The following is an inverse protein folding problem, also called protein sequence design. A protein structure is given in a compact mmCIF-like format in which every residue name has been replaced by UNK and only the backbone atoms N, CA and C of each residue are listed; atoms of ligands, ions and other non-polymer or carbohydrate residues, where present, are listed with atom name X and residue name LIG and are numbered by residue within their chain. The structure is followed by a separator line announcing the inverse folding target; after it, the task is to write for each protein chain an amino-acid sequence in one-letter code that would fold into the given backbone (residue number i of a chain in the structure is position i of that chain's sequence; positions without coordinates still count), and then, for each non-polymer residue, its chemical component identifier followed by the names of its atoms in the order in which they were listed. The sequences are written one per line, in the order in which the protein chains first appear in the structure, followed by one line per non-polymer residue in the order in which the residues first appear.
data_IF_687916587598
#
_entry.id   IF_687916587598
#
_cell.length_a   1.000
_cell.length_b   1.000
_cell.length_c   1.000
_cell.angle_alpha   90.00
_cell.angle_beta   90.00
_cell.angle_gamma   90.00
#
_symmetry.space_group_name_H-M   'P 1'
#
loop_
_entity.id
_entity.type
_entity.pdbx_description
1 polymer ?
#
# COMPACT_ATOMS: atom_id res chain seq x y z
N UNK A 1 11.15 3.25 -45.98
CA UNK A 1 9.91 4.58 -45.32
C UNK A 1 9.34 3.34 -44.17
N UNK A 2 10.45 3.87 -43.02
CA UNK A 2 10.14 3.21 -41.78
C UNK A 2 8.96 3.67 -41.27
N UNK A 3 7.80 2.67 -41.44
CA UNK A 3 6.85 2.83 -40.60
C UNK A 3 6.47 2.64 -38.78
N UNK A 4 6.77 3.23 -38.35
CA UNK A 4 7.03 3.20 -37.04
C UNK A 4 5.40 3.11 -36.31
N UNK A 5 5.10 1.86 -36.17
CA UNK A 5 4.09 1.49 -35.64
C UNK A 5 3.83 2.14 -34.14
N UNK A 6 2.85 3.01 -34.30
CA UNK A 6 2.20 3.91 -33.66
C UNK A 6 1.52 2.74 -32.43
N UNK A 7 1.58 3.02 -30.95
CA UNK A 7 0.86 2.23 -30.19
C UNK A 7 -0.20 3.25 -29.56
N UNK A 8 -1.48 3.15 -29.27
CA UNK A 8 -2.73 3.54 -28.78
C UNK A 8 -1.93 3.94 -27.31
N UNK A 9 -2.60 5.41 -26.45
CA UNK A 9 -2.19 5.39 -25.02
C UNK A 9 -3.77 5.66 -24.72
N UNK A 10 -4.52 5.15 -24.20
CA UNK A 10 -5.81 5.24 -23.66
C UNK A 10 -5.94 6.07 -22.28
N UNK A 11 -6.51 7.05 -22.50
CA UNK A 11 -5.83 8.30 -20.66
C UNK A 11 -7.18 7.04 -19.68
N UNK A 12 -6.35 6.44 -18.69
CA UNK A 12 -7.04 5.80 -17.75
C UNK A 12 -8.14 6.49 -16.97
N UNK A 13 -9.26 6.20 -16.56
CA UNK A 13 -9.80 6.63 -15.84
C UNK A 13 -8.86 7.07 -14.35
N UNK A 14 -9.42 8.09 -13.71
CA UNK A 14 -8.61 8.13 -12.43
C UNK A 14 -9.34 7.00 -11.30
N UNK A 15 -10.51 6.44 -11.25
CA UNK A 15 -10.75 5.75 -10.75
C UNK A 15 -10.20 3.79 -11.05
N UNK A 16 -10.03 3.87 -12.22
CA UNK A 16 -8.59 2.95 -12.29
C UNK A 16 -7.80 3.20 -11.62
N UNK A 17 -7.00 4.21 -12.08
CA UNK A 17 -5.81 4.81 -11.34
C UNK A 17 -5.28 4.47 -9.69
N UNK A 18 -6.66 4.72 -9.19
CA UNK A 18 -6.90 4.92 -7.98
C UNK A 18 -6.62 3.07 -7.54
N UNK A 19 -7.44 2.54 -8.44
CA UNK A 19 -7.65 0.80 -8.04
C UNK A 19 -6.16 0.36 -7.93
N UNK A 20 -5.80 0.64 -9.02
CA UNK A 20 -4.62 0.28 -9.32
C UNK A 20 -3.21 0.57 -8.34
N UNK A 21 -3.21 2.03 -8.30
CA UNK A 21 -2.74 2.21 -6.90
C UNK A 21 -2.59 1.41 -5.61
N UNK A 22 -4.05 1.32 -5.54
CA UNK A 22 -4.20 0.34 -3.95
C UNK A 22 -4.22 -1.43 -3.86
N UNK A 23 -3.94 -1.75 -5.37
CA UNK A 23 -3.34 -2.59 -5.36
C UNK A 23 -1.87 -2.90 -5.84
N UNK A 24 -0.92 -1.97 -5.87
CA UNK A 24 0.49 -2.20 -5.60
C UNK A 24 0.44 -1.80 -4.48
N UNK A 25 0.12 -1.38 -3.68
CA UNK A 25 0.40 -0.99 -1.73
C UNK A 25 0.06 -2.27 -1.40
N UNK A 26 -0.79 -2.75 -1.17
CA UNK A 26 -1.40 -4.21 -1.04
C UNK A 26 -0.43 -5.35 -1.49
N UNK A 27 0.12 -5.17 -2.61
CA UNK A 27 1.14 -6.47 -3.17
C UNK A 27 2.66 -5.93 -2.51
N UNK A 28 2.77 -4.73 -1.97
CA UNK A 28 4.09 -4.31 -1.32
C UNK A 28 4.15 -4.67 -0.03
N UNK A 29 3.02 -4.36 1.21
CA UNK A 29 2.85 -4.99 2.40
C UNK A 29 2.62 -6.32 2.18
N UNK A 30 2.25 -7.52 1.43
CA UNK A 30 2.31 -8.57 1.25
C UNK A 30 3.94 -9.16 0.84
N UNK A 31 4.30 -8.46 -0.02
CA UNK A 31 6.05 -9.26 0.01
C UNK A 31 7.08 -8.33 0.90
N UNK A 32 6.70 -7.14 2.07
CA UNK A 32 7.15 -6.70 2.78
C UNK A 32 7.38 -8.22 4.20
N UNK A 33 6.12 -8.28 4.23
CA UNK A 33 6.04 -9.26 5.17
C UNK A 33 6.43 -10.44 4.91
N UNK A 34 6.36 -11.09 3.63
CA UNK A 34 6.80 -12.35 3.03
C UNK A 34 8.51 -12.02 3.54
N UNK A 35 9.06 -11.38 3.00
CA UNK A 35 10.49 -11.18 3.07
C UNK A 35 10.88 -11.04 4.62
N UNK A 36 10.01 -10.39 5.19
CA UNK A 36 10.28 -10.47 6.43
C UNK A 36 10.52 -11.32 7.43
N UNK A 37 9.88 -12.86 7.26
CA UNK A 37 10.51 -13.99 7.41
C UNK A 37 11.38 -14.61 7.24
N UNK A 38 11.88 -14.00 6.24
CA UNK A 38 13.78 -14.84 5.70
C UNK A 38 15.03 -14.05 7.43
N UNK A 39 14.64 -12.43 7.63
CA UNK A 39 15.27 -11.72 8.43
C UNK A 39 15.61 -12.99 9.93
N UNK A 40 16.79 -12.84 10.46
CA UNK A 40 17.63 -13.85 11.27
C UNK A 40 16.10 -13.92 12.37
N UNK A 41 16.33 -15.07 12.97
CA UNK A 41 15.10 -15.33 14.13
C UNK A 41 13.58 -14.89 14.15
N UNK A 42 13.63 -14.31 12.82
CA UNK A 42 11.88 -13.99 12.72
C UNK A 42 10.58 -15.64 12.38
N UNK A 43 10.87 -16.50 11.62
CA UNK A 43 10.74 -17.65 11.70
C UNK A 43 10.22 -18.87 12.89
N UNK A 44 11.59 -18.62 13.98
CA UNK A 44 11.56 -19.24 15.11
C UNK A 44 10.53 -18.03 15.94
N UNK A 45 10.32 -17.16 16.17
CA UNK A 45 9.60 -15.93 16.96
C UNK A 45 8.15 -16.54 16.86
N UNK A 46 7.77 -17.13 15.40
CA UNK A 46 6.30 -17.51 14.81
C UNK A 46 5.84 -18.21 15.42
N UNK A 47 7.29 -19.43 15.81
CA UNK A 47 6.52 -20.79 16.34
C UNK A 47 6.78 -20.81 17.75
N UNK A 48 7.79 -19.74 18.77
CA UNK A 48 7.79 -19.90 19.81
C UNK A 48 6.90 -18.86 20.66
N UNK A 49 5.91 -17.66 19.86
CA UNK A 49 5.01 -16.80 20.00
C UNK A 49 5.80 -15.61 20.56
N UNK A 50 7.00 -15.57 20.01
CA UNK A 50 7.70 -14.60 20.28
C UNK A 50 7.83 -13.14 19.12
N UNK A 51 6.72 -13.28 19.17
CA UNK A 51 6.51 -12.04 18.12
C UNK A 51 4.86 -11.41 18.25
N UNK A 52 5.00 -10.05 17.21
CA UNK A 52 4.43 -9.26 17.43
C UNK A 52 2.41 -9.34 17.21
N UNK A 53 2.41 -10.42 16.65
CA UNK A 53 1.10 -10.75 16.40
C UNK A 53 0.48 -11.67 17.34
N UNK A 54 1.09 -12.22 18.78
CA UNK A 54 0.79 -13.25 19.50
C UNK A 54 -0.20 -13.38 20.55
N UNK A 55 -1.17 -12.63 19.84
CA UNK A 55 -2.59 -12.44 20.70
C UNK A 55 -3.78 -11.83 19.76
N UNK A 56 -4.42 -13.21 19.70
CA UNK A 56 -6.15 -12.88 19.10
C UNK A 56 -6.44 -11.57 18.57
N UNK A 57 -6.01 -10.70 19.38
CA UNK A 57 -6.84 -9.41 19.53
C UNK A 57 -5.54 -8.47 18.44
N UNK A 58 -4.22 -8.95 18.46
CA UNK A 58 -3.48 -7.90 17.90
C UNK A 58 -3.75 -8.48 16.34
N UNK A 59 -3.32 -9.97 16.01
CA UNK A 59 -3.81 -10.77 15.09
C UNK A 59 -5.01 -10.04 14.40
N UNK A 60 -5.85 -9.93 14.92
CA UNK A 60 -7.10 -9.13 14.66
C UNK A 60 -6.89 -8.01 14.07
N UNK A 61 -6.61 -7.16 14.51
CA UNK A 61 -6.43 -5.43 14.69
C UNK A 61 -5.30 -5.72 13.33
N UNK A 62 -4.32 -5.98 13.15
CA UNK A 62 -3.86 -6.57 12.02
C UNK A 62 -4.15 -6.53 10.62
N UNK A 63 -5.31 -7.41 10.80
CA UNK A 63 -5.56 -8.16 9.34
C UNK A 63 -7.02 -7.12 9.01
N UNK A 64 -7.61 -6.68 10.23
CA UNK A 64 -8.50 -5.44 9.75
C UNK A 64 -7.77 -4.26 9.33
N UNK A 65 -6.76 -3.67 9.70
CA UNK A 65 -5.86 -2.19 9.05
C UNK A 65 -5.11 -3.04 7.93
N UNK A 66 -4.85 -4.06 7.44
CA UNK A 66 -4.36 -4.41 6.15
C UNK A 66 -5.84 -4.94 5.04
N UNK A 67 -6.53 -4.86 5.12
CA UNK A 67 -8.23 -5.17 4.55
C UNK A 67 -8.27 -4.03 4.34
N UNK A 68 -8.01 -2.44 4.97
CA UNK A 68 -8.44 -1.20 3.94
C UNK A 68 -7.87 -0.82 3.04
N UNK A 69 -6.92 -1.06 2.75
CA UNK A 69 -6.42 -1.01 0.96
C UNK A 69 -6.56 -2.06 0.46
N UNK A 70 -6.98 -3.32 0.51
CA UNK A 70 -7.22 -4.44 -0.10
C UNK A 70 -8.82 -3.93 -0.81
N UNK A 71 -9.70 -3.98 0.16
CA UNK A 71 -11.13 -3.18 0.03
C UNK A 71 -11.02 -2.05 -1.07
N UNK A 72 -10.10 -0.77 -0.63
CA UNK A 72 -9.71 0.19 -1.16
C UNK A 72 -9.67 -0.19 -3.09
N UNK A 73 -9.15 -0.87 -3.21
CA UNK A 73 -9.44 -1.62 -4.54
C UNK A 73 -10.89 -1.43 -5.09
N UNK A 74 -11.46 -1.93 -5.05
CA UNK A 74 -12.94 -2.22 -4.86
C UNK A 74 -13.72 -0.94 -4.85
N UNK A 75 -13.66 -0.50 -3.79
CA UNK A 75 -14.40 0.70 -3.39
C UNK A 75 -13.86 1.70 -4.57
N UNK A 76 -12.57 2.09 -5.01
CA UNK A 76 -12.00 3.07 -5.79
C UNK A 76 -13.11 3.55 -6.94
N UNK A 77 -12.91 1.81 -7.46
CA UNK A 77 -13.94 1.66 -9.09
C UNK A 77 -15.32 1.98 -8.61
N UNK A 78 -16.26 1.69 -7.47
CA UNK A 78 -17.56 1.85 -7.36
C UNK A 78 -18.50 2.89 -6.77
N UNK A 79 -17.50 3.38 -5.66
CA UNK A 79 -17.59 4.66 -5.18
C UNK A 79 -18.12 5.62 -6.10
N UNK A 80 -19.15 6.79 -5.50
CA UNK A 80 -19.73 8.30 -6.08
C UNK A 80 -18.33 9.09 -5.64
N UNK A 81 -17.62 10.08 -6.86
CA UNK A 81 -16.65 10.42 -6.74
C UNK A 81 -16.34 11.00 -5.22
N UNK A 82 -17.17 11.80 -4.76
CA UNK A 82 -16.94 12.82 -3.45
C UNK A 82 -16.62 11.74 -2.26
N UNK A 83 -17.20 10.75 -2.10
CA UNK A 83 -17.01 9.88 -1.37
C UNK A 83 -15.50 9.10 -1.49
N UNK A 84 -15.23 8.59 -2.62
CA UNK A 84 -14.26 8.17 -2.99
C UNK A 84 -12.78 8.93 -3.13
N UNK A 85 -12.99 10.24 -3.31
CA UNK A 85 -11.85 11.14 -2.96
C UNK A 85 -11.72 11.34 -1.43
N UNK A 86 -12.40 11.71 -0.66
CA UNK A 86 -12.03 11.59 0.67
C UNK A 86 -11.54 10.45 1.24
N UNK A 87 -12.36 9.22 0.99
CA UNK A 87 -11.34 8.06 1.58
C UNK A 87 -9.94 8.10 1.07
N UNK A 88 -10.25 7.97 -0.13
CA UNK A 88 -8.90 7.91 -0.66
C UNK A 88 -7.37 9.09 -0.23
N UNK A 89 -7.61 10.37 0.22
CA UNK A 89 -7.10 11.26 1.21
C UNK A 89 -6.77 10.66 2.07
N UNK A 90 -8.13 10.31 3.01
CA UNK A 90 -7.44 9.98 4.54
C UNK A 90 -7.20 8.80 4.74
N UNK A 91 -6.98 7.93 3.66
CA UNK A 91 -6.29 6.66 4.16
C UNK A 91 -5.28 6.84 3.38
N UNK A 92 -4.98 7.27 2.29
CA UNK A 92 -3.32 7.56 1.93
C UNK A 92 -2.65 8.31 2.67
N UNK A 93 -3.00 9.83 3.55
CA UNK A 93 -2.30 9.90 4.58
C UNK A 93 -2.17 9.19 5.43
N UNK A 94 -2.76 8.51 6.01
CA UNK A 94 -2.63 7.39 7.16
C UNK A 94 -1.58 6.31 6.80
N UNK A 95 -1.59 5.75 5.53
CA UNK A 95 -0.80 4.86 5.39
C UNK A 95 0.29 5.26 5.26
N UNK A 96 0.51 6.41 4.55
CA UNK A 96 2.17 6.96 4.16
C UNK A 96 2.36 7.63 5.42
N UNK A 97 2.30 8.03 6.57
CA UNK A 97 2.19 8.50 8.19
C UNK A 97 2.52 6.96 8.12
N UNK A 98 2.12 6.17 8.66
CA UNK A 98 2.49 4.81 8.87
C UNK A 98 3.70 4.00 8.50
N UNK A 99 4.04 3.99 7.39
CA UNK A 99 5.03 3.35 6.68
C UNK A 99 5.85 4.51 6.62
N UNK A 100 5.60 5.54 6.63
CA UNK A 100 7.20 6.58 7.32
C UNK A 100 7.84 6.25 8.63
N UNK A 101 6.67 5.83 9.49
CA UNK A 101 7.03 5.86 10.93
C UNK A 101 7.81 4.37 10.84
N UNK A 102 7.19 3.04 10.30
CA UNK A 102 8.29 1.88 10.19
C UNK A 102 9.08 2.08 9.55
N UNK A 103 9.32 2.31 7.92
CA UNK A 103 10.37 2.78 7.81
C UNK A 103 11.46 3.43 8.40
N UNK A 104 11.42 4.12 9.14
CA UNK A 104 12.63 4.90 10.32
C UNK A 104 12.82 4.05 10.97
N UNK A 105 12.15 3.52 12.05
CA UNK A 105 12.22 2.68 13.39
C UNK A 105 12.99 1.46 12.24
N UNK A 106 12.52 0.93 11.44
CA UNK A 106 13.36 -0.53 10.61
C UNK A 106 14.82 -0.37 10.09
N UNK A 107 15.72 0.76 10.08
CA UNK A 107 16.76 0.93 9.77
C UNK A 107 17.96 0.13 10.50
N UNK A 108 17.95 -1.23 9.37
CA UNK A 108 19.27 -2.16 10.05
C UNK A 108 19.49 -3.04 8.92
N UNK A 109 20.83 -3.43 8.99
CA UNK A 109 21.30 -4.58 7.78
C UNK A 109 20.24 -5.61 7.03
N UNK A 110 19.57 -6.27 8.37
CA UNK A 110 18.43 -7.37 7.54
C UNK A 110 17.32 -6.70 7.24
N UNK A 111 17.04 -5.41 7.35
CA UNK A 111 15.64 -4.91 7.34
C UNK A 111 16.00 -3.98 6.31
N UNK A 112 16.84 -3.46 5.19
CA UNK A 112 17.24 -3.01 4.53
C UNK A 112 15.73 -3.02 3.17
N UNK A 113 15.44 -4.09 3.11
CA UNK A 113 14.29 -4.48 1.90
C UNK A 113 12.81 -3.71 2.75
N UNK A 114 12.76 -3.80 4.20
CA UNK A 114 11.38 -3.27 4.09
C UNK A 114 11.84 -2.18 4.55
N UNK A 115 12.67 -1.27 4.79
CA UNK A 115 12.69 0.11 4.80
C UNK A 115 12.73 0.39 3.01
N UNK A 116 13.27 0.23 2.05
CA UNK A 116 13.30 0.31 0.48
C UNK A 116 11.38 -0.23 0.33
N UNK A 117 11.03 -1.13 0.36
CA UNK A 117 9.09 -1.22 0.31
C UNK A 117 9.22 0.05 1.21
N UNK A 118 8.96 0.08 2.54
CA UNK A 118 8.14 1.37 2.88
C UNK A 118 8.79 2.77 2.29
N UNK A 119 9.35 2.89 1.42
CA UNK A 119 9.92 3.68 0.93
C UNK A 119 9.12 4.15 -0.33
N UNK A 120 8.81 2.95 -1.22
CA UNK A 120 8.05 3.10 -2.54
C UNK A 120 6.44 2.92 -2.06
N UNK A 121 6.23 2.62 -1.23
CA UNK A 121 4.76 2.55 -0.82
C UNK A 121 4.42 3.47 0.04
N UNK A 122 5.20 4.57 0.70
CA UNK A 122 5.09 5.57 0.70
C UNK A 122 4.98 6.31 -0.51
N UNK A 123 5.62 6.54 -1.30
CA UNK A 123 5.38 6.78 -2.93
C UNK A 123 4.28 6.88 -3.38
N UNK A 124 3.88 5.69 -3.37
CA UNK A 124 2.24 5.02 -3.88
C UNK A 124 1.15 5.85 -2.87
N UNK A 125 1.67 5.87 -1.59
CA UNK A 125 0.44 5.90 -0.78
C UNK A 125 0.05 7.97 -1.65
N UNK A 126 1.31 8.45 -1.28
CA UNK A 126 1.37 10.20 -1.46
C UNK A 126 0.70 10.61 -3.16
N UNK A 127 0.82 9.18 -4.01
CA UNK A 127 0.44 9.37 -5.29
C UNK A 127 -1.29 8.95 -5.71
N UNK A 128 -1.45 8.48 -4.40
CA UNK A 128 -3.04 8.32 -4.12
C UNK A 128 -3.52 9.45 -3.68
N UNK A 129 -2.94 10.07 -2.53
CA UNK A 129 -3.63 11.68 -2.17
C UNK A 129 -3.71 13.06 -3.36
N UNK A 130 -2.71 12.59 -4.11
CA UNK A 130 -2.19 13.55 -5.24
C UNK A 130 -3.60 13.31 -6.16
N UNK A 131 -3.66 12.07 -6.85
CA UNK A 131 -4.95 11.61 -7.99
C UNK A 131 -5.87 12.02 -7.24
N UNK A 132 -6.40 11.56 -5.90
CA UNK A 132 -7.47 12.40 -5.29
C UNK A 132 -7.82 13.75 -5.27
N UNK A 133 -6.40 14.57 -4.90
CA UNK A 133 -6.82 15.62 -4.83
C UNK A 133 -7.03 17.06 -6.05
N UNK A 134 -6.26 16.44 -6.99
CA UNK A 134 -6.35 16.36 -8.85
C UNK A 134 -7.87 16.36 -9.22
N UNK A 135 -8.10 15.38 -8.57
CA UNK A 135 -9.82 15.14 -9.74
C UNK A 135 -10.69 16.42 -9.73
N UNK A 136 -10.86 16.62 -10.49
CA UNK A 136 -12.14 17.36 -11.09
C UNK A 136 -13.03 17.40 -10.20
N UNK A 137 -13.74 18.76 -10.24
CA UNK A 137 -15.03 18.84 -9.77
C UNK A 137 -15.65 18.91 -10.92
N UNK A 138 -16.75 18.54 -11.27
CA UNK A 138 -18.06 18.91 -12.32
C UNK A 138 -19.54 19.17 -11.98
#
# INVERSE_FOLDING_TARGET
MNKSTQFEDIQANIKIILAGLWTSVTLCYLYGDYFELYAPGKTQGLVDGHNLLNSPLNLLMAAVVLAIPAVMVFLSLILKPAINRILNIVFGIFFTVVMLLIGISSFSEWYLFYVFLAAVECMITILIVVYAWKWKRV
#
